data_IF_710935053200
#
_entry.id   IF_710935053200
#
_cell.length_a   1.000
_cell.length_b   1.000
_cell.length_c   1.000
_cell.angle_alpha   90.00
_cell.angle_beta   90.00
_cell.angle_gamma   90.00
#
_symmetry.space_group_name_H-M   'P 1'
#
loop_
_entity.id
_entity.type
_entity.pdbx_description
1 polymer ?
#
# COMPACT_ATOMS: atom_id res chain seq x y z
N UNK A 1 -23.00 10.98 28.11
CA UNK A 1 -22.84 11.05 29.80
C UNK A 1 -23.39 12.42 29.90
N UNK A 2 -22.62 13.83 30.16
CA UNK A 2 -23.26 14.99 30.43
C UNK A 2 -24.08 15.33 29.52
N UNK A 3 -24.50 15.75 28.02
CA UNK A 3 -25.60 15.85 26.92
C UNK A 3 -26.51 15.00 27.59
N UNK A 4 -26.13 13.19 27.53
CA UNK A 4 -27.77 12.82 28.17
C UNK A 4 -28.42 12.95 29.19
N UNK A 5 -27.59 13.50 30.59
CA UNK A 5 -28.13 13.97 31.36
C UNK A 5 -28.66 15.67 31.36
N UNK A 6 -28.33 16.41 30.54
CA UNK A 6 -28.67 17.59 30.30
C UNK A 6 -29.96 17.47 29.14
N UNK A 7 -30.05 16.74 28.39
CA UNK A 7 -31.43 16.56 27.74
C UNK A 7 -32.60 15.44 28.54
N UNK A 8 -32.22 14.86 29.76
CA UNK A 8 -33.23 13.83 30.29
C UNK A 8 -33.63 14.70 31.18
N UNK A 9 -32.82 15.88 31.91
CA UNK A 9 -33.62 16.80 32.51
C UNK A 9 -34.05 17.89 31.80
N UNK A 10 -33.68 18.19 30.65
CA UNK A 10 -34.78 19.27 30.40
C UNK A 10 -35.78 18.78 29.21
N UNK A 11 -36.26 17.61 29.19
CA UNK A 11 -37.12 17.12 28.12
C UNK A 11 -38.44 16.83 29.77
N UNK A 12 -37.89 16.56 30.59
CA UNK A 12 -38.54 15.87 31.64
C UNK A 12 -38.84 16.86 33.05
N UNK A 13 -38.01 18.16 32.59
CA UNK A 13 -38.42 19.38 33.68
C UNK A 13 -39.42 20.17 33.10
N UNK A 14 -40.66 19.99 33.34
CA UNK A 14 -41.87 20.25 33.05
C UNK A 14 -42.36 20.80 34.65
N UNK A 15 -43.24 21.77 34.35
CA UNK A 15 -43.89 22.57 36.06
C UNK A 15 -45.24 22.26 36.12
N UNK A 16 -46.07 21.87 34.70
CA UNK A 16 -47.29 21.81 34.82
C UNK A 16 -47.85 20.29 34.29
N UNK A 17 -48.84 19.91 34.63
CA UNK A 17 -49.32 18.71 34.42
C UNK A 17 -49.55 18.08 33.24
N UNK A 18 -49.75 19.21 31.97
CA UNK A 18 -49.41 19.12 30.73
C UNK A 18 -48.31 18.54 29.87
N UNK A 19 -47.31 18.67 30.43
CA UNK A 19 -46.58 17.64 29.98
C UNK A 19 -46.72 16.91 28.80
N UNK A 20 -46.50 16.94 27.36
CA UNK A 20 -46.87 16.37 26.38
C UNK A 20 -45.38 15.14 27.09
N UNK A 21 -46.30 13.83 26.85
CA UNK A 21 -45.63 12.56 26.44
C UNK A 21 -44.60 12.19 25.78
N UNK A 22 -43.41 13.13 25.77
CA UNK A 22 -42.06 13.44 25.09
C UNK A 22 -41.95 11.76 24.95
N UNK A 23 -41.59 11.43 23.61
CA UNK A 23 -41.24 9.59 23.30
C UNK A 23 -39.88 9.79 23.84
N UNK A 24 -39.27 10.49 24.86
CA UNK A 24 -37.97 10.77 25.45
C UNK A 24 -37.76 9.13 26.57
N UNK A 25 -36.85 8.80 26.76
CA UNK A 25 -36.67 7.54 27.79
C UNK A 25 -36.05 8.33 28.84
N UNK A 26 -37.11 7.76 29.54
CA UNK A 26 -36.83 8.16 31.45
C UNK A 26 -35.60 7.31 31.99
N UNK A 27 -35.60 6.43 31.54
CA UNK A 27 -34.06 5.27 31.90
C UNK A 27 -32.87 6.14 31.82
N UNK A 28 -31.94 6.51 32.39
CA UNK A 28 -30.43 6.64 32.37
C UNK A 28 -30.11 6.10 31.30
N UNK A 29 -29.86 4.78 31.12
CA UNK A 29 -28.94 4.06 29.77
C UNK A 29 -29.92 3.82 28.75
N UNK A 30 -31.35 4.16 28.92
CA UNK A 30 -31.89 4.33 27.13
C UNK A 30 -31.19 5.72 27.13
N UNK A 31 -31.67 6.44 28.11
CA UNK A 31 -31.41 8.28 27.23
C UNK A 31 -29.98 8.63 26.83
N UNK A 32 -29.31 7.64 27.52
CA UNK A 32 -27.75 7.57 27.11
C UNK A 32 -27.73 6.67 25.39
N UNK A 33 -28.50 5.31 25.38
CA UNK A 33 -28.73 5.11 23.99
C UNK A 33 -29.10 6.23 23.21
N UNK A 34 -30.14 6.70 23.35
CA UNK A 34 -31.15 7.51 22.29
C UNK A 34 -30.02 8.70 21.62
N UNK A 35 -29.31 9.28 22.93
CA UNK A 35 -28.12 10.30 22.59
C UNK A 35 -27.33 9.81 21.53
N UNK A 36 -26.51 8.42 21.69
CA UNK A 36 -25.89 8.16 21.18
C UNK A 36 -26.35 7.24 19.46
N UNK A 37 -27.68 7.54 19.37
CA UNK A 37 -28.14 7.52 17.91
C UNK A 37 -28.30 8.51 17.62
N UNK A 38 -28.73 9.61 18.21
CA UNK A 38 -28.24 10.88 17.93
C UNK A 38 -27.37 11.35 16.77
N UNK A 39 -26.24 11.45 17.49
CA UNK A 39 -24.63 10.88 17.02
C UNK A 39 -24.86 10.54 15.45
N UNK A 40 -25.40 9.57 15.39
CA UNK A 40 -25.78 8.50 14.26
C UNK A 40 -26.34 9.45 13.00
N UNK A 41 -27.24 10.09 13.55
CA UNK A 41 -28.65 11.28 12.67
C UNK A 41 -29.63 10.60 13.38
N UNK A 42 -30.21 9.94 13.14
CA UNK A 42 -31.20 8.91 14.41
C UNK A 42 -31.90 9.87 15.57
N UNK A 43 -33.19 10.76 15.05
CA UNK A 43 -34.34 11.40 15.66
C UNK A 43 -35.19 11.13 16.34
N UNK A 44 -35.56 10.46 15.95
CA UNK A 44 -36.74 9.51 16.27
C UNK A 44 -37.52 9.52 17.98
N UNK A 45 -36.74 9.62 18.54
CA UNK A 45 -37.16 9.80 20.27
C UNK A 45 -37.71 11.23 20.38
N UNK A 46 -36.56 12.29 19.47
CA UNK A 46 -37.23 13.53 19.59
C UNK A 46 -37.75 14.23 18.36
N UNK A 47 -38.47 13.57 17.52
CA UNK A 47 -38.82 14.23 16.39
C UNK A 47 -39.71 15.08 16.80
N UNK A 48 -40.82 14.63 17.82
CA UNK A 48 -41.97 15.04 18.12
C UNK A 48 -41.58 16.77 18.65
N UNK A 49 -40.71 16.55 19.46
CA UNK A 49 -40.43 17.99 20.32
C UNK A 49 -39.55 18.74 19.26
N UNK A 50 -38.98 18.30 18.41
CA UNK A 50 -38.01 19.29 17.42
C UNK A 50 -38.91 20.01 16.56
N UNK A 51 -40.04 19.10 16.38
CA UNK A 51 -41.13 20.19 15.53
C UNK A 51 -41.80 21.20 16.01
N UNK A 52 -41.86 20.99 17.21
CA UNK A 52 -42.45 22.43 17.98
C UNK A 52 -41.41 23.59 18.26
N UNK A 53 -42.24 24.50 17.81
CA UNK A 53 -40.95 25.80 17.25
C UNK A 53 -40.79 26.50 19.23
N UNK A 54 -41.71 26.16 19.97
CA UNK A 54 -41.61 26.43 21.59
C UNK A 54 -40.26 26.19 22.34
N UNK A 55 -39.81 25.24 21.23
CA UNK A 55 -38.68 24.45 21.80
C UNK A 55 -37.38 24.65 21.75
N UNK A 56 -37.05 25.94 21.61
CA UNK A 56 -35.64 26.88 20.95
C UNK A 56 -34.50 26.49 21.77
N UNK A 57 -34.87 25.86 22.78
CA UNK A 57 -33.14 25.30 23.74
C UNK A 57 -33.04 24.04 23.33
N UNK A 58 -33.76 23.40 22.63
CA UNK A 58 -33.63 21.81 22.39
C UNK A 58 -32.96 22.00 21.38
N UNK A 59 -33.33 22.45 20.51
CA UNK A 59 -32.42 22.96 19.03
C UNK A 59 -31.02 23.45 19.10
N UNK A 60 -30.67 24.00 19.96
CA UNK A 60 -29.55 24.99 20.77
C UNK A 60 -28.57 23.95 21.00
N UNK A 61 -29.21 23.34 22.16
CA UNK A 61 -28.49 22.14 22.48
C UNK A 61 -27.98 21.28 21.69
N UNK A 62 -28.84 20.49 20.96
CA UNK A 62 -28.44 19.57 19.67
C UNK A 62 -27.28 20.20 18.36
N UNK A 63 -27.44 21.50 18.39
CA UNK A 63 -26.66 22.16 17.00
C UNK A 63 -25.37 22.12 18.31
N UNK A 64 -25.21 22.38 19.65
CA UNK A 64 -23.81 22.32 20.56
C UNK A 64 -23.62 21.40 20.51
N UNK A 65 -24.47 20.33 20.87
CA UNK A 65 -23.91 18.73 20.90
C UNK A 65 -23.57 18.11 19.25
N UNK A 66 -23.48 18.84 18.48
CA UNK A 66 -23.58 18.15 16.96
C UNK A 66 -22.59 18.57 16.37
N UNK A 67 -21.67 20.04 16.96
CA UNK A 67 -20.70 20.80 16.66
C UNK A 67 -19.64 20.07 17.61
N UNK A 68 -19.91 19.88 18.59
CA UNK A 68 -19.04 18.97 19.86
C UNK A 68 -18.47 17.71 19.10
N UNK A 69 -19.54 16.62 18.85
CA UNK A 69 -19.17 15.51 18.15
C UNK A 69 -18.69 14.79 17.33
N UNK A 70 -19.25 15.64 16.24
CA UNK A 70 -18.93 15.72 14.83
C UNK A 70 -17.49 16.42 14.58
N UNK A 71 -18.06 18.02 14.58
CA UNK A 71 -16.59 18.56 14.07
C UNK A 71 -15.61 18.65 14.75
N UNK A 72 -16.04 18.68 16.37
CA UNK A 72 -14.47 18.89 17.33
C UNK A 72 -13.50 17.49 17.89
N UNK A 73 -14.23 16.20 18.16
CA UNK A 73 -14.00 14.66 18.53
C UNK A 73 -13.66 14.25 17.44
N UNK A 74 -14.61 14.51 16.54
CA UNK A 74 -14.39 13.21 14.96
C UNK A 74 -13.07 14.01 14.24
N UNK A 75 -12.47 15.40 14.24
CA UNK A 75 -11.21 16.17 13.59
C UNK A 75 -10.41 15.63 14.46
N UNK A 76 -10.14 15.70 16.26
CA UNK A 76 -9.32 15.60 16.86
C UNK A 76 -8.81 13.80 16.94
N UNK A 77 -10.44 12.76 16.66
CA UNK A 77 -10.09 11.52 16.40
C UNK A 77 -8.59 11.25 14.93
N UNK A 78 -9.55 11.70 14.23
CA UNK A 78 -8.51 11.53 12.41
C UNK A 78 -7.25 11.92 13.09
N UNK A 79 -6.72 13.06 13.75
CA UNK A 79 -5.55 13.66 14.33
C UNK A 79 -4.77 12.63 14.99
N UNK A 80 -5.43 12.28 16.18
CA UNK A 80 -4.88 11.78 17.02
C UNK A 80 -4.76 9.66 16.10
N UNK A 81 -5.77 9.72 15.66
CA UNK A 81 -5.22 8.18 14.52
C UNK A 81 -3.84 8.62 13.31
N UNK A 82 -4.06 10.06 12.86
CA UNK A 82 -3.00 10.15 11.78
C UNK A 82 -1.07 10.20 12.64
N UNK A 83 -1.61 10.86 13.69
CA UNK A 83 -0.33 10.49 14.87
C UNK A 83 0.00 9.44 15.01
N UNK A 84 -0.67 8.55 15.88
CA UNK A 84 -0.29 7.07 15.99
C UNK A 84 -0.12 6.20 15.11
N UNK A 85 -0.79 6.59 13.50
CA UNK A 85 -0.44 6.09 12.42
C UNK A 85 1.36 6.30 12.31
N UNK A 86 1.43 7.48 12.07
CA UNK A 86 3.01 8.05 11.63
C UNK A 86 4.13 7.46 12.67
N UNK A 87 3.99 7.74 14.23
CA UNK A 87 5.08 6.78 14.97
C UNK A 87 4.65 5.44 14.92
N UNK A 88 4.14 4.90 13.72
CA UNK A 88 3.83 2.84 13.49
C UNK A 88 4.66 2.79 12.15
N UNK A 89 6.38 3.41 11.81
CA UNK A 89 7.04 2.42 10.76
C UNK A 89 7.55 1.19 11.16
N UNK A 90 7.64 0.85 12.53
CA UNK A 90 7.42 0.09 13.34
C UNK A 90 6.54 -1.46 12.57
N UNK A 91 5.12 -0.80 12.41
CA UNK A 91 3.98 -1.91 11.70
C UNK A 91 4.62 -3.17 11.11
N UNK A 92 5.38 -2.72 10.39
CA UNK A 92 5.99 -4.15 9.70
C UNK A 92 6.85 -4.62 10.61
N UNK A 93 7.61 -4.10 11.23
CA UNK A 93 8.32 -4.71 12.17
C UNK A 93 7.57 -6.28 13.32
N UNK A 94 6.76 -5.55 13.99
CA UNK A 94 5.84 -5.62 14.96
C UNK A 94 4.82 -6.68 14.64
N UNK A 95 4.04 -6.86 12.78
CA UNK A 95 4.02 -7.71 12.17
C UNK A 95 4.63 -8.95 11.83
N UNK A 96 5.77 -8.83 11.33
CA UNK A 96 6.76 -10.00 11.35
C UNK A 96 7.27 -10.35 12.36
N UNK A 97 7.54 -9.78 13.45
CA UNK A 97 7.76 -10.56 14.91
C UNK A 97 6.24 -11.19 15.48
N UNK A 98 4.93 -10.35 15.22
CA UNK A 98 4.27 -11.09 15.80
C UNK A 98 3.59 -12.46 14.69
N UNK A 99 4.13 -12.51 13.48
CA UNK A 99 4.00 -13.73 12.34
C UNK A 99 4.93 -14.93 12.80
N UNK A 100 5.99 -14.49 13.27
CA UNK A 100 7.31 -15.24 13.71
C UNK A 100 7.00 -16.00 15.03
N UNK A 101 6.38 -15.46 15.86
CA UNK A 101 5.85 -15.90 17.16
C UNK A 101 4.90 -16.93 17.00
N UNK A 102 4.20 -16.50 15.78
CA UNK A 102 2.89 -17.71 15.59
C UNK A 102 3.30 -18.37 15.15
N UNK A 103 4.40 -18.69 13.75
CA UNK A 103 5.17 -20.51 13.48
C UNK A 103 5.42 -20.52 14.24
N UNK A 104 6.83 -19.91 15.50
CA UNK A 104 7.55 -20.35 16.64
C UNK A 104 6.26 -21.58 17.41
N UNK A 105 5.10 -20.92 17.84
CA UNK A 105 4.02 -21.42 18.66
C UNK A 105 3.38 -22.65 17.76
N UNK A 106 3.14 -22.65 16.36
CA UNK A 106 2.75 -23.73 15.79
C UNK A 106 3.64 -25.07 15.51
N UNK A 107 4.98 -24.29 15.29
CA UNK A 107 5.70 -25.76 15.23
C UNK A 107 5.98 -26.26 16.49
N UNK A 108 6.52 -25.88 17.14
CA UNK A 108 6.43 -26.02 19.07
C UNK A 108 5.09 -27.40 18.88
N UNK A 109 4.30 -27.45 18.62
CA UNK A 109 2.94 -27.69 18.90
C UNK A 109 3.22 -29.15 17.88
N UNK A 110 3.44 -28.91 16.71
CA UNK A 110 4.07 -29.69 16.08
C UNK A 110 5.26 -30.71 15.93
N UNK A 111 6.02 -30.22 16.68
CA UNK A 111 7.00 -31.09 17.42
C UNK A 111 6.97 -32.57 18.38
N UNK A 112 6.17 -32.66 18.63
CA UNK A 112 5.70 -33.25 19.79
C UNK A 112 4.70 -34.70 18.68
N UNK A 113 4.54 -34.72 17.56
CA UNK A 113 3.91 -35.59 17.06
C UNK A 113 5.18 -36.19 16.09
N UNK A 114 5.39 -37.58 16.22
CA UNK A 114 5.85 -38.58 15.63
C UNK A 114 5.81 -38.55 14.17
N UNK A 115 7.07 -38.50 13.58
CA UNK A 115 6.85 -38.82 12.06
C UNK A 115 7.05 -37.49 11.12
N UNK A 116 6.45 -36.20 11.44
CA UNK A 116 6.11 -35.38 10.79
C UNK A 116 7.79 -34.31 10.85
N UNK A 117 8.33 -34.80 10.96
CA UNK A 117 9.45 -33.93 10.66
C UNK A 117 10.05 -35.14 9.69
N UNK A 118 10.23 -35.99 9.62
CA UNK A 118 10.75 -37.58 9.11
C UNK A 118 10.92 -36.85 7.35
N UNK A 119 9.90 -36.47 6.87
CA UNK A 119 9.91 -35.74 5.07
C UNK A 119 10.74 -33.92 5.53
N UNK A 120 12.22 -34.36 4.85
CA UNK A 120 13.30 -33.55 4.81
C UNK A 120 12.78 -32.41 3.96
N UNK A 121 11.97 -32.40 3.27
CA UNK A 121 11.41 -31.49 1.98
C UNK A 121 10.50 -30.84 2.64
N UNK A 122 10.04 -30.38 3.46
CA UNK A 122 9.29 -30.02 4.49
C UNK A 122 9.29 -29.26 5.46
N UNK A 123 10.56 -29.23 6.07
CA UNK A 123 11.09 -28.39 6.96
C UNK A 123 12.98 -28.37 7.63
N UNK A 124 13.36 -27.24 7.32
CA UNK A 124 15.20 -27.54 7.28
C UNK A 124 15.29 -27.76 8.30
N UNK A 125 16.58 -28.43 8.62
CA UNK A 125 17.00 -28.99 9.78
C UNK A 125 17.40 -28.13 10.81
N UNK A 126 17.64 -27.08 10.88
CA UNK A 126 17.34 -25.85 12.15
C UNK A 126 16.92 -24.76 11.55
N UNK A 127 15.86 -24.09 12.35
CA UNK A 127 15.62 -22.78 12.55
C UNK A 127 15.87 -21.98 13.38
N UNK A 128 16.54 -20.56 13.22
CA UNK A 128 16.88 -19.48 14.23
C UNK A 128 16.18 -18.82 14.43
N UNK A 129 14.98 -18.61 15.32
CA UNK A 129 13.88 -17.88 15.49
C UNK A 129 14.60 -16.62 15.93
N UNK A 130 15.92 -15.97 16.24
CA UNK A 130 16.43 -15.16 17.03
C UNK A 130 17.81 -14.83 16.09
N UNK A 131 17.46 -13.86 15.18
CA UNK A 131 18.50 -13.24 14.76
C UNK A 131 18.71 -11.49 14.80
N UNK A 132 20.02 -11.41 15.32
CA UNK A 132 20.49 -9.71 15.32
C UNK A 132 20.34 -9.36 14.26
N UNK A 133 20.30 -7.93 13.99
CA UNK A 133 20.02 -6.84 13.41
C UNK A 133 21.15 -7.04 12.14
N UNK A 134 22.49 -6.86 12.89
CA UNK A 134 23.83 -7.74 12.71
C UNK A 134 24.10 -8.95 11.31
N UNK A 135 23.36 -10.13 11.98
CA UNK A 135 23.05 -11.31 11.63
C UNK A 135 22.38 -11.31 10.26
N UNK A 136 21.37 -10.49 10.12
CA UNK A 136 20.52 -10.49 9.26
C UNK A 136 21.01 -9.64 8.27
N UNK A 137 22.04 -8.69 8.47
CA UNK A 137 22.46 -7.75 7.34
C UNK A 137 24.09 -8.46 6.74
N UNK A 138 24.51 -9.73 7.56
CA UNK A 138 25.36 -10.13 7.19
C UNK A 138 25.15 -11.20 6.38
N UNK A 139 24.12 -11.78 6.74
CA UNK A 139 23.23 -12.83 5.85
C UNK A 139 22.94 -12.42 4.23
N UNK A 140 22.20 -10.99 4.41
CA UNK A 140 21.62 -10.33 2.85
C UNK A 140 22.86 -10.12 2.01
N UNK A 141 24.02 -9.34 3.21
CA UNK A 141 25.28 -9.12 2.26
C UNK A 141 25.73 -10.59 1.22
N UNK A 142 25.90 -11.63 2.01
CA UNK A 142 26.37 -13.21 1.81
C UNK A 142 25.19 -13.37 0.29
N UNK A 143 23.94 -13.54 0.50
CA UNK A 143 22.76 -13.58 -1.05
C UNK A 143 23.30 -13.05 -2.02
N UNK A 144 23.59 -11.64 -1.94
CA UNK A 144 23.84 -10.48 -2.86
C UNK A 144 24.93 -11.14 -3.21
N UNK A 145 26.14 -11.05 -2.66
CA UNK A 145 27.34 -11.55 -3.56
C UNK A 145 27.21 -13.11 -3.94
N UNK A 146 26.38 -14.06 -3.53
CA UNK A 146 26.34 -15.31 -4.27
C UNK A 146 25.45 -15.28 -5.31
N UNK A 147 24.87 -13.86 -5.65
CA UNK A 147 23.79 -13.58 -7.00
C UNK A 147 24.45 -12.82 -7.68
N UNK A 148 25.42 -12.05 -7.30
CA UNK A 148 26.38 -10.98 -8.04
C UNK A 148 27.80 -12.13 -8.25
N UNK A 149 27.83 -12.95 -8.01
CA UNK A 149 29.36 -13.93 -8.25
C UNK A 149 28.60 -14.93 -9.46
N UNK A 150 27.27 -15.71 -9.97
CA UNK A 150 26.88 -16.61 -10.12
C UNK A 150 26.76 -15.75 -11.68
N UNK A 151 26.18 -14.41 -12.11
CA UNK A 151 26.14 -13.39 -12.83
C UNK A 151 27.37 -13.24 -13.53
N UNK A 152 28.35 -12.70 -12.72
CA UNK A 152 29.86 -12.94 -13.34
C UNK A 152 30.48 -14.08 -13.46
N UNK A 153 30.08 -15.47 -13.11
CA UNK A 153 30.31 -16.55 -14.04
C UNK A 153 29.91 -16.67 -15.36
N UNK A 154 28.20 -16.81 -15.42
CA UNK A 154 27.63 -15.95 -16.71
C UNK A 154 28.65 -15.64 -17.50
N UNK A 155 28.57 -13.91 -17.67
CA UNK A 155 28.76 -13.50 -18.29
C UNK A 155 30.12 -13.28 -18.45
N UNK A 156 31.14 -14.04 -18.04
CA UNK A 156 32.72 -14.33 -18.07
C UNK A 156 32.15 -15.83 -19.44
N UNK A 157 31.39 -16.21 -18.92
CA UNK A 157 30.97 -17.24 -19.97
C UNK A 157 30.82 -17.05 -21.16
N UNK A 158 30.26 -16.12 -21.52
CA UNK A 158 29.26 -15.80 -22.85
C UNK A 158 30.80 -14.63 -23.23
N UNK A 159 31.84 -14.24 -22.55
CA UNK A 159 32.98 -13.43 -23.01
C UNK A 159 33.87 -13.74 -23.57
N UNK A 160 33.65 -15.22 -22.99
CA UNK A 160 35.08 -16.34 -23.77
C UNK A 160 34.80 -16.68 -25.20
N UNK A 161 33.24 -17.35 -24.95
CA UNK A 161 32.48 -18.06 -26.14
C UNK A 161 32.44 -16.63 -27.41
N UNK A 162 32.03 -15.06 -27.07
CA UNK A 162 32.69 -14.53 -28.11
C UNK A 162 33.75 -14.20 -28.76
N UNK A 163 34.88 -13.89 -27.76
CA UNK A 163 36.30 -13.67 -27.98
C UNK A 163 36.23 -14.90 -29.15
N UNK A 164 35.80 -16.22 -28.77
CA UNK A 164 36.65 -17.22 -29.51
C UNK A 164 35.84 -16.99 -31.10
N UNK A 165 34.52 -16.35 -31.19
CA UNK A 165 33.87 -16.10 -32.29
C UNK A 165 34.79 -14.92 -33.47
N UNK A 166 35.06 -14.45 -32.19
CA UNK A 166 35.98 -12.86 -33.34
C UNK A 166 36.99 -13.32 -33.40
N UNK A 167 37.83 -14.04 -33.02
CA UNK A 167 38.59 -14.64 -33.71
C UNK A 167 38.84 -15.46 -34.74
N UNK A 168 38.02 -16.12 -34.68
CA UNK A 168 37.14 -17.69 -35.73
C UNK A 168 37.06 -16.16 -37.41
N UNK A 169 36.18 -15.03 -36.73
CA UNK A 169 35.97 -14.44 -37.77
C UNK A 169 36.86 -14.01 -38.37
N UNK A 170 38.49 -13.20 -38.00
CA UNK A 170 39.82 -12.62 -38.11
C UNK A 170 40.40 -13.77 -38.75
N UNK A 171 40.25 -14.89 -38.67
CA UNK A 171 41.07 -15.76 -39.29
C UNK A 171 40.34 -16.11 -40.74
N UNK A 172 39.13 -16.08 -40.91
CA UNK A 172 38.81 -16.34 -41.88
C UNK A 172 38.44 -14.65 -43.16
N UNK A 173 39.04 -13.58 -42.27
CA UNK A 173 39.16 -12.82 -43.05
C UNK A 173 40.66 -11.95 -43.69
N UNK A 174 41.30 -12.76 -42.86
CA UNK A 174 42.75 -12.61 -43.39
C UNK A 174 43.34 -13.47 -44.43
N UNK A 175 42.20 -14.47 -45.49
CA UNK A 175 42.59 -14.62 -46.51
C UNK A 175 42.34 -14.17 -47.76
N UNK A 176 41.75 -13.01 -47.68
CA UNK A 176 41.04 -12.36 -48.85
C UNK A 176 41.53 -11.06 -48.82
N UNK A 177 43.04 -10.36 -49.55
CA UNK A 177 43.14 -9.02 -50.25
C UNK A 177 43.91 -9.60 -51.00
N UNK A 178 44.41 -8.30 -51.68
CA UNK A 178 43.84 -6.81 -51.97
C UNK A 178 43.45 -6.58 -53.71
N UNK A 179 43.42 -5.00 -53.42
CA UNK A 179 42.97 -4.28 -54.84
C UNK A 179 43.24 -2.55 -54.50
N UNK A 180 44.08 -2.28 -54.75
CA UNK A 180 44.96 -1.08 -55.20
C UNK A 180 44.39 0.18 -55.87
N UNK A 181 44.94 1.15 -55.25
CA UNK A 181 44.81 2.31 -56.26
C UNK A 181 43.93 3.66 -55.90
N UNK A 182 44.67 4.82 -55.34
CA UNK A 182 45.64 5.74 -55.88
C UNK A 182 44.96 7.03 -56.92
N UNK A 183 44.81 7.82 -56.12
CA UNK A 183 45.43 9.67 -56.41
C UNK A 183 44.99 10.89 -55.92
N UNK A 184 45.30 11.76 -55.41
CA UNK A 184 45.67 13.11 -55.99
C UNK A 184 44.77 14.12 -55.98
N UNK A 185 44.87 15.63 -55.30
CA UNK A 185 45.53 16.35 -55.15
C UNK A 185 44.97 17.92 -54.85
N UNK A 186 45.73 18.56 -54.00
CA UNK A 186 45.63 20.28 -53.59
C UNK A 186 44.00 21.27 -54.22
N UNK A 187 43.95 21.90 -53.19
CA UNK A 187 44.69 23.64 -52.25
C UNK A 187 43.45 24.16 -51.65
N UNK A 188 43.54 25.15 -50.50
CA UNK A 188 43.67 26.05 -50.26
C UNK A 188 42.27 26.72 -49.36
N UNK A 189 42.31 27.14 -48.17
CA UNK A 189 41.36 28.21 -47.69
C UNK A 189 40.18 28.17 -47.04
N UNK A 190 40.25 28.50 -45.25
CA UNK A 190 39.47 29.76 -44.74
C UNK A 190 37.71 29.16 -44.79
N UNK A 191 37.00 28.07 -43.65
CA UNK A 191 36.21 28.94 -42.98
C UNK A 191 36.04 27.59 -41.84
N UNK A 192 35.33 28.18 -40.49
CA UNK A 192 34.94 27.46 -39.89
C UNK A 192 33.55 27.19 -39.61
N UNK A 193 33.06 26.20 -39.75
CA UNK A 193 31.74 26.32 -38.65
C UNK A 193 31.83 25.14 -37.61
N UNK A 194 32.19 25.58 -36.40
CA UNK A 194 31.62 24.73 -35.13
C UNK A 194 30.39 25.36 -35.12
N UNK A 195 28.89 24.76 -35.41
CA UNK A 195 27.72 24.43 -35.26
C UNK A 195 27.23 23.40 -35.31
N UNK A 196 27.28 22.28 -36.25
CA UNK A 196 26.38 21.14 -36.23
C UNK A 196 26.27 20.23 -35.45
N UNK A 197 27.15 19.71 -34.14
CA UNK A 197 26.68 19.11 -33.28
C UNK A 197 25.95 19.10 -32.42
N UNK A 198 25.41 20.75 -32.43
CA UNK A 198 24.70 21.11 -31.05
C UNK A 198 23.07 20.45 -31.64
N UNK A 199 22.86 21.19 -32.75
CA UNK A 199 21.41 20.32 -33.59
C UNK A 199 21.05 19.37 -33.72
N UNK A 200 21.99 18.10 -34.26
CA UNK A 200 21.99 16.95 -34.35
C UNK A 200 21.61 16.10 -32.67
N UNK A 201 22.22 16.58 -31.64
CA UNK A 201 22.17 16.26 -30.01
C UNK A 201 21.01 16.47 -30.06
N UNK A 202 20.20 17.76 -30.23
CA UNK A 202 19.08 18.06 -29.47
C UNK A 202 17.81 17.36 -30.17
N UNK A 203 17.93 17.09 -31.43
CA UNK A 203 17.02 16.24 -32.38
C UNK A 203 16.81 14.78 -31.82
N UNK A 204 18.03 14.41 -31.47
CA UNK A 204 18.61 12.47 -31.02
C UNK A 204 17.42 12.50 -29.33
N UNK A 205 17.92 13.93 -28.81
CA UNK A 205 17.33 14.18 -27.04
C UNK A 205 16.04 13.95 -27.74
N UNK A 206 15.18 14.73 -28.15
CA UNK A 206 13.93 14.96 -28.09
C UNK A 206 13.80 13.55 -28.40
N UNK A 207 13.80 12.69 -29.41
CA UNK A 207 13.58 11.44 -30.06
C UNK A 207 13.41 10.21 -28.91
N UNK A 208 14.44 10.47 -27.47
CA UNK A 208 14.73 9.89 -26.71
C UNK A 208 13.53 10.02 -25.65
N UNK A 209 13.53 11.75 -25.57
CA UNK A 209 11.97 11.86 -24.80
C UNK A 209 10.31 11.20 -25.07
N UNK A 210 10.60 11.48 -26.34
CA UNK A 210 9.09 10.62 -26.84
C UNK A 210 9.33 9.06 -26.83
N UNK A 211 10.53 8.33 -26.95
CA UNK A 211 10.40 6.65 -26.83
C UNK A 211 10.10 6.86 -25.00
N UNK A 212 10.75 7.20 -24.55
CA UNK A 212 10.13 7.16 -23.17
C UNK A 212 8.93 7.95 -22.19
N UNK A 213 8.10 8.81 -23.03
CA UNK A 213 7.09 8.49 -22.93
C UNK A 213 6.19 7.77 -23.34
N UNK A 214 6.23 7.26 -24.66
CA UNK A 214 5.59 5.85 -24.58
C UNK A 214 5.90 4.92 -24.03
N UNK A 215 7.32 4.65 -23.82
CA UNK A 215 7.50 3.52 -22.87
C UNK A 215 6.84 3.63 -21.59
N UNK A 216 6.80 5.04 -20.62
CA UNK A 216 5.75 5.37 -20.00
C UNK A 216 4.24 5.18 -19.92
N UNK A 217 3.75 5.09 -21.02
CA UNK A 217 2.36 5.57 -21.03
C UNK A 217 1.89 3.64 -21.29
N UNK A 218 2.80 3.46 -21.78
CA UNK A 218 2.93 1.79 -22.12
C UNK A 218 2.35 0.64 -20.32
N UNK A 219 3.94 0.73 -19.98
CA UNK A 219 4.07 0.59 -18.97
C UNK A 219 2.57 0.92 -17.50
N UNK A 220 2.43 2.48 -18.02
CA UNK A 220 1.13 2.68 -17.06
C UNK A 220 -0.21 1.82 -17.54
N UNK A 221 -0.64 1.58 -18.96
CA UNK A 221 -2.12 1.22 -19.17
C UNK A 221 -1.56 -0.19 -18.77
N UNK A 222 -0.50 -0.71 -18.80
CA UNK A 222 -0.22 -2.35 -18.21
C UNK A 222 -0.42 -2.61 -17.20
N UNK A 223 -0.40 -1.66 -15.84
CA UNK A 223 -0.42 -1.13 -14.49
C UNK A 223 -1.41 -1.53 -14.63
N UNK A 224 -2.71 -0.70 -14.87
CA UNK A 224 -3.98 -0.73 -14.82
C UNK A 224 -4.89 -1.79 -15.45
N UNK A 225 -4.65 -2.39 -16.24
CA UNK A 225 -5.05 -3.88 -16.67
C UNK A 225 -5.47 -4.25 -15.51
N UNK A 226 -3.54 -4.85 -14.77
CA UNK A 226 -3.07 -5.69 -13.75
C UNK A 226 -3.86 -5.49 -12.71
N UNK A 227 -4.55 -3.91 -12.30
CA UNK A 227 -5.41 -3.67 -11.20
C UNK A 227 -6.57 -3.88 -11.44
N UNK A 228 -7.17 -3.73 -12.72
CA UNK A 228 -8.49 -4.67 -13.07
C UNK A 228 -8.86 -5.87 -12.78
N UNK A 229 -7.80 -6.60 -13.37
CA UNK A 229 -7.98 -8.28 -13.20
C UNK A 229 -7.73 -8.32 -11.30
N UNK A 230 -6.93 -7.94 -10.82
CA UNK A 230 -7.32 -8.31 -9.18
C UNK A 230 -8.51 -7.82 -8.33
N UNK A 231 -8.85 -6.72 -8.80
CA UNK A 231 -10.39 -6.09 -8.71
C UNK A 231 -11.14 -7.36 -8.98
N UNK A 232 -10.84 -7.69 -10.02
CA UNK A 232 -12.09 -8.75 -10.63
C UNK A 232 -11.80 -9.95 -10.11
N UNK A 233 -10.75 -10.54 -9.71
CA UNK A 233 -10.46 -11.52 -8.69
C UNK A 233 -10.87 -11.50 -7.45
N UNK A 234 -10.46 -10.28 -6.64
CA UNK A 234 -11.46 -10.34 -5.43
C UNK A 234 -12.58 -9.94 -5.37
N UNK A 235 -13.53 -9.47 -6.32
CA UNK A 235 -14.99 -9.66 -6.35
C UNK A 235 -15.36 -10.91 -6.20
N UNK A 236 -14.53 -11.91 -7.05
CA UNK A 236 -15.06 -13.46 -7.34
C UNK A 236 -14.93 -14.04 -5.90
N UNK A 237 -14.05 -13.85 -5.35
CA UNK A 237 -12.87 -14.25 -3.73
C UNK A 237 -14.41 -13.84 -2.92
N UNK A 238 -14.55 -12.76 -2.79
CA UNK A 238 -15.59 -12.18 -2.14
C UNK A 238 -16.96 -12.63 -2.15
N UNK A 239 -17.92 -12.14 -3.56
CA UNK A 239 -19.27 -13.60 -3.56
C UNK A 239 -18.78 -14.86 -3.23
N UNK A 240 -17.88 -15.61 -3.32
CA UNK A 240 -18.09 -17.55 -3.38
C UNK A 240 -17.83 -17.20 -1.52
N UNK A 241 -17.53 -15.92 -0.84
CA UNK A 241 -17.40 -16.40 0.83
C UNK A 241 -18.50 -16.35 1.29
N UNK A 242 -19.75 -14.77 0.26
CA UNK A 242 -20.77 -14.81 0.97
C UNK A 242 -21.41 -15.74 0.42
N UNK A 243 -21.45 -16.91 -0.18
CA UNK A 243 -22.31 -17.97 -1.22
C UNK A 243 -21.96 -19.23 0.09
N UNK A 244 -20.92 -18.91 0.87
CA UNK A 244 -20.37 -19.83 1.85
C UNK A 244 -20.71 -20.07 2.95
N UNK A 245 -21.27 -18.91 3.47
CA UNK A 245 -22.08 -18.34 4.57
C UNK A 245 -23.33 -19.02 4.98
N UNK A 246 -23.45 -20.07 5.89
CA UNK A 246 -24.64 -21.06 6.03
C UNK A 246 -25.86 -19.63 6.76
N UNK A 247 -26.81 -19.90 5.83
CA UNK A 247 -28.18 -19.02 6.78
C UNK A 247 -28.22 -19.82 7.98
N UNK A 248 -27.91 -19.17 8.99
CA UNK A 248 -28.42 -19.22 10.35
C UNK A 248 -29.73 -19.08 10.64
N UNK A 249 -30.36 -20.07 10.53
CA UNK A 249 -31.87 -20.15 10.56
C UNK A 249 -32.08 -20.97 11.99
#
# INVERSE_FOLDING_TARGET
>A
MAFSIAILHMVHACSNDECMKAPFPKHFFYALSATYFFMAGRYDSVNDLLNEPENWTLHLMMMIYVLFTVILMLNVLIALINTGFTESETWVQTWLVNRLRYVESAENLSYHIAGFRRKYNWFPKAIYYTASEQQVSAFMKRIDNMETSKENDSIQSRLSNISSAVDQLKANMVISGPSNKRHSKDEDKDHLPSSIGATERMQTLECHVEELKVQLTTSQAHMDRRIDDIQKQMKQISDLLLKALPSEE
#
